data_IF_771146407892
#
_entry.id   IF_771146407892
#
_cell.length_a   1.000
_cell.length_b   1.000
_cell.length_c   1.000
_cell.angle_alpha   90.00
_cell.angle_beta   90.00
_cell.angle_gamma   90.00
#
_symmetry.space_group_name_H-M   'P 1'
#
loop_
_entity.id
_entity.type
_entity.pdbx_description
1 polymer ?
#
# COMPACT_ATOMS: atom_id res chain seq x y z
N UNK A 1 -0.14 -22.26 -51.08
CA UNK A 1 -0.33 -22.81 -50.16
C UNK A 1 -0.52 -22.24 -48.91
N UNK A 2 -1.33 -22.53 -48.03
CA UNK A 2 -1.07 -21.00 -46.81
C UNK A 2 0.12 -21.18 -45.89
N UNK A 3 0.40 -20.53 -44.81
CA UNK A 3 1.25 -20.07 -44.49
C UNK A 3 0.83 -20.83 -42.85
N UNK A 4 1.88 -20.67 -41.77
CA UNK A 4 1.19 -21.01 -40.26
C UNK A 4 2.49 -20.48 -39.49
N UNK A 5 2.20 -19.34 -38.69
CA UNK A 5 2.79 -18.92 -37.65
C UNK A 5 1.64 -19.33 -36.61
N UNK A 6 2.38 -19.10 -35.04
CA UNK A 6 1.59 -19.63 -33.93
C UNK A 6 2.48 -21.19 -33.58
N UNK A 7 2.64 -21.00 -32.31
CA UNK A 7 2.53 -20.95 -30.91
C UNK A 7 3.72 -21.07 -30.24
N UNK A 8 4.11 -20.23 -29.11
CA UNK A 8 3.38 -20.50 -27.82
C UNK A 8 4.33 -19.69 -27.11
N UNK A 9 3.74 -18.57 -26.17
CA UNK A 9 4.48 -17.94 -24.91
C UNK A 9 4.77 -16.81 -24.79
N UNK A 10 3.40 -15.71 -24.92
CA UNK A 10 3.55 -14.70 -24.74
C UNK A 10 3.23 -14.74 -22.90
N UNK A 11 4.74 -14.64 -22.13
CA UNK A 11 4.67 -14.57 -20.62
C UNK A 11 3.87 -13.09 -21.00
N UNK A 12 3.14 -12.86 -20.15
CA UNK A 12 2.42 -11.41 -20.19
C UNK A 12 4.14 -10.77 -19.14
N UNK A 13 4.80 -9.29 -19.91
CA UNK A 13 5.65 -8.64 -19.54
C UNK A 13 4.58 -7.54 -18.67
N UNK A 14 3.97 -8.07 -17.25
CA UNK A 14 3.16 -7.08 -16.17
C UNK A 14 4.45 -6.41 -16.30
N UNK A 15 4.57 -5.38 -16.45
CA UNK A 15 5.09 -4.12 -16.31
C UNK A 15 3.97 -3.38 -15.39
N UNK A 16 3.84 -3.75 -14.51
CA UNK A 16 3.29 -3.15 -12.82
C UNK A 16 3.76 -1.88 -13.17
N UNK A 17 3.32 -0.70 -13.41
CA UNK A 17 3.40 0.57 -13.58
C UNK A 17 3.32 1.46 -12.50
N UNK A 18 4.46 2.09 -11.52
CA UNK A 18 4.23 2.34 -10.43
C UNK A 18 2.97 3.41 -10.36
N UNK A 19 1.87 2.71 -9.87
CA UNK A 19 0.82 4.16 -9.70
C UNK A 19 0.03 4.39 -7.84
N UNK A 20 -0.67 5.46 -7.78
CA UNK A 20 -1.23 5.64 -7.02
C UNK A 20 -2.57 5.65 -6.81
N UNK A 21 -3.30 4.89 -6.22
CA UNK A 21 -4.82 5.21 -6.26
C UNK A 21 -5.65 6.43 -5.78
N UNK A 22 -4.51 7.29 -4.88
CA UNK A 22 -5.66 8.01 -4.46
C UNK A 22 -6.02 7.84 -2.84
N UNK A 23 -6.32 8.71 -1.83
CA UNK A 23 -6.40 8.43 -0.82
C UNK A 23 -8.05 8.26 -0.93
N UNK A 24 -8.50 9.17 -1.57
CA UNK A 24 -10.28 9.12 -1.47
C UNK A 24 -10.77 7.72 -2.02
N UNK A 25 -9.64 6.83 -3.54
CA UNK A 25 -9.94 5.42 -3.64
C UNK A 25 -10.02 4.65 -2.55
N UNK A 26 -8.89 4.83 -1.91
CA UNK A 26 -8.38 3.97 -0.63
C UNK A 26 -9.25 3.99 0.61
N UNK A 27 -9.83 4.80 0.90
CA UNK A 27 -10.43 5.09 1.78
C UNK A 27 -12.21 4.40 1.36
N UNK A 28 -12.45 4.69 0.09
CA UNK A 28 -14.08 4.02 -0.55
C UNK A 28 -13.90 2.66 -0.41
N UNK A 29 -12.70 2.24 -0.55
CA UNK A 29 -12.61 0.79 -0.69
C UNK A 29 -11.96 -0.05 0.69
N UNK A 30 -11.48 0.93 1.45
CA UNK A 30 -11.34 0.24 2.54
C UNK A 30 -12.15 0.13 3.92
N UNK A 31 -13.49 0.82 3.65
CA UNK A 31 -14.57 1.13 4.53
C UNK A 31 -15.91 0.59 3.58
N UNK A 32 -15.49 -0.18 2.96
CA UNK A 32 -16.65 -0.79 2.52
C UNK A 32 -16.99 -2.33 2.34
N UNK A 33 -15.71 -2.63 3.45
CA UNK A 33 -15.91 -3.89 4.12
C UNK A 33 -14.50 -4.26 4.76
N UNK A 34 -14.31 -5.57 5.28
CA UNK A 34 -12.74 -6.05 6.35
C UNK A 34 -11.42 -6.49 4.94
N UNK A 35 -10.17 -5.26 4.87
CA UNK A 35 -9.78 -5.47 4.03
C UNK A 35 -8.08 -5.84 4.56
N UNK A 36 -7.12 -6.72 3.86
CA UNK A 36 -6.16 -6.95 4.27
C UNK A 36 -4.81 -6.26 3.34
N UNK A 37 -4.01 -5.15 4.20
CA UNK A 37 -3.28 -4.45 2.91
C UNK A 37 -1.77 -5.95 3.10
N UNK A 38 -1.14 -5.92 1.88
CA UNK A 38 0.08 -6.60 0.89
C UNK A 38 1.01 -6.07 0.66
N UNK A 39 1.90 -6.14 1.29
CA UNK A 39 2.71 -5.34 0.81
C UNK A 39 3.63 -6.13 0.29
N UNK A 40 4.39 -6.56 -0.88
CA UNK A 40 4.82 -7.03 -1.04
C UNK A 40 6.55 -6.60 -1.59
N UNK A 41 7.33 -7.15 -1.67
CA UNK A 41 8.91 -6.37 -2.10
C UNK A 41 9.94 -7.85 -2.95
N UNK A 42 10.38 -7.60 -3.80
CA UNK A 42 11.33 -9.09 -4.81
C UNK A 42 12.86 -7.52 -4.72
N UNK A 43 13.59 -7.98 -3.84
CA UNK A 43 15.13 -7.52 -4.59
C UNK A 43 15.65 -7.84 -6.15
N UNK A 44 16.85 -7.30 -6.54
CA UNK A 44 17.01 -6.77 -7.60
C UNK A 44 18.37 -8.43 -7.57
N UNK A 45 18.21 -9.22 -6.49
CA UNK A 45 18.65 -10.59 -6.41
C UNK A 45 17.25 -11.96 -6.61
N UNK A 46 16.48 -11.42 -6.42
CA UNK A 46 15.04 -12.34 -7.04
C UNK A 46 14.73 -12.72 -5.61
N UNK A 47 15.36 -12.45 -4.58
CA UNK A 47 14.67 -12.43 -2.63
C UNK A 47 13.36 -11.41 -2.81
N UNK A 48 12.48 -12.63 -2.42
CA UNK A 48 11.08 -12.10 -2.16
C UNK A 48 10.90 -11.53 -0.77
N UNK A 49 10.14 -10.75 0.04
CA UNK A 49 9.67 -10.60 1.23
C UNK A 49 8.21 -9.91 1.25
N UNK A 50 7.43 -10.02 2.41
CA UNK A 50 6.38 -9.67 2.53
C UNK A 50 5.79 -9.06 3.50
N UNK A 51 4.92 -8.08 3.99
CA UNK A 51 4.71 -8.23 5.10
C UNK A 51 3.15 -7.57 4.94
N UNK A 52 1.81 -8.53 5.88
CA UNK A 52 0.50 -8.51 5.66
C UNK A 52 -0.06 -7.62 7.38
N UNK A 53 -1.27 -6.97 7.27
CA UNK A 53 -1.59 -6.27 7.98
C UNK A 53 -3.44 -6.70 7.63
N UNK A 54 -3.44 -7.83 8.57
CA UNK A 54 -5.09 -8.22 8.61
C UNK A 54 -6.42 -7.25 8.50
N UNK A 55 -6.23 -6.15 9.32
CA UNK A 55 -7.24 -5.13 8.86
C UNK A 55 -6.52 -3.62 8.96
N UNK A 56 -7.08 -3.49 7.97
CA UNK A 56 -6.01 -1.83 6.85
C UNK A 56 -7.24 -1.14 6.31
N UNK A 57 -7.20 0.28 7.59
CA UNK A 57 -8.18 1.30 6.37
C UNK A 57 -7.76 2.74 7.29
N UNK A 58 -7.95 3.18 5.98
CA UNK A 58 -7.69 4.84 5.62
C UNK A 58 -8.93 5.89 5.43
N UNK A 59 -8.79 6.52 7.22
CA UNK A 59 -10.22 7.33 7.24
C UNK A 59 -10.73 8.78 6.15
N UNK A 60 -11.95 8.90 6.29
CA UNK A 60 -12.04 10.09 4.95
C UNK A 60 -11.58 11.37 5.65
N UNK A 61 -11.57 12.61 4.59
CA UNK A 61 -11.06 13.43 4.46
C UNK A 61 -11.22 14.08 6.07
N UNK A 62 -12.49 14.19 6.50
CA UNK A 62 -12.30 15.17 8.06
C UNK A 62 -11.50 14.65 9.16
N UNK A 63 -11.10 13.33 8.66
CA UNK A 63 -9.88 12.71 9.79
C UNK A 63 -8.72 12.22 9.00
N UNK A 64 -8.60 13.54 8.06
CA UNK A 64 -7.53 13.26 7.36
C UNK A 64 -6.60 12.55 6.60
N UNK A 65 -7.69 11.65 6.39
CA UNK A 65 -7.16 10.22 5.76
C UNK A 65 -6.27 9.21 7.21
N UNK A 66 -6.28 9.47 7.93
CA UNK A 66 -5.55 8.65 9.13
C UNK A 66 -5.51 7.09 8.68
N UNK A 67 -4.46 6.69 8.64
CA UNK A 67 -4.29 5.29 8.62
C UNK A 67 -4.27 4.35 9.99
N UNK A 68 -5.11 3.35 9.48
CA UNK A 68 -5.43 2.09 10.85
C UNK A 68 -5.05 0.57 10.20
N UNK A 69 -3.96 0.53 10.77
CA UNK A 69 -3.56 -0.73 10.50
C UNK A 69 -3.63 -1.64 11.69
N UNK A 70 -3.39 -3.64 11.98
CA UNK A 70 -3.35 -4.17 13.00
C UNK A 70 -3.50 -5.19 12.33
N UNK A 71 -2.40 -6.33 12.93
CA UNK A 71 -2.77 -7.96 12.87
C UNK A 71 -1.32 -8.13 11.77
N UNK A 72 -0.42 -7.15 12.04
CA UNK A 72 0.88 -7.50 11.15
C UNK A 72 1.75 -9.10 11.26
N UNK A 73 1.95 -9.36 10.27
CA UNK A 73 2.43 -10.60 9.69
C UNK A 73 3.63 -11.05 8.61
N UNK A 74 4.50 -11.91 8.29
CA UNK A 74 4.72 -11.76 7.16
C UNK A 74 7.01 -11.93 7.43
N UNK A 75 7.86 -11.54 6.76
CA UNK A 75 8.90 -11.92 6.35
C UNK A 75 9.03 -10.80 6.29
N UNK A 76 8.67 -9.50 6.30
CA UNK A 76 9.48 -8.10 6.30
C UNK A 76 9.28 -7.79 7.85
N UNK A 77 10.32 -6.57 8.31
CA UNK A 77 9.73 -6.23 9.40
C UNK A 77 8.43 -5.19 9.37
N UNK A 78 8.08 -5.05 10.69
CA UNK A 78 6.61 -4.04 10.42
C UNK A 78 7.42 -2.45 10.68
N UNK A 79 7.51 -1.59 9.23
CA UNK A 79 7.73 -0.50 9.12
C UNK A 79 6.29 0.55 9.39
N UNK A 80 5.35 -0.17 8.75
CA UNK A 80 4.25 0.38 8.96
C UNK A 80 3.29 1.04 10.53
N UNK A 81 3.90 0.21 11.57
CA UNK A 81 3.35 0.99 12.62
C UNK A 81 3.94 1.85 13.18
N UNK A 82 4.78 2.28 12.86
CA UNK A 82 5.07 3.87 13.29
C UNK A 82 4.29 4.84 12.63
N UNK A 83 3.47 4.61 11.62
CA UNK A 83 2.56 5.26 10.92
C UNK A 83 0.69 4.96 11.34
N UNK A 84 1.22 4.10 12.04
CA UNK A 84 -0.59 3.94 12.79
C UNK A 84 -1.03 5.29 13.17
N UNK A 85 -2.48 5.38 12.87
CA UNK A 85 -2.97 6.45 14.12
C UNK A 85 -2.52 7.82 13.38
N UNK A 86 -1.30 7.84 12.85
CA UNK A 86 -0.73 9.15 11.77
C UNK A 86 -1.91 9.52 10.70
N UNK A 87 -1.92 11.01 10.69
CA UNK A 87 -2.95 11.59 9.74
C UNK A 87 -1.98 11.52 8.45
N UNK A 88 -2.43 11.39 7.49
CA UNK A 88 -1.85 11.76 5.98
C UNK A 88 -1.39 12.99 6.09
N UNK A 89 0.14 13.70 5.27
CA UNK A 89 0.40 14.95 5.37
C UNK A 89 1.27 14.79 4.14
N UNK A 90 0.92 15.60 3.34
CA UNK A 90 1.38 16.36 1.86
C UNK A 90 2.14 17.35 2.11
N UNK A 91 2.49 17.66 0.92
CA UNK A 91 3.40 19.35 0.41
C UNK A 91 3.15 20.53 1.32
N UNK A 92 1.16 20.38 0.93
CA UNK A 92 0.52 21.37 1.19
C UNK A 92 -0.39 21.56 1.77
N UNK A 93 -0.38 20.31 2.65
CA UNK A 93 -1.47 19.95 3.67
C UNK A 93 -0.39 18.99 5.21
N UNK A 94 0.19 19.64 5.76
CA UNK A 94 0.90 19.25 6.84
C UNK A 94 0.12 19.02 8.39
N UNK A 95 -0.10 17.94 8.20
CA UNK A 95 -0.95 16.94 9.26
C UNK A 95 -0.06 16.04 10.54
N UNK A 96 1.51 16.05 10.53
CA UNK A 96 2.29 15.96 11.09
C UNK A 96 2.27 16.19 12.50
N UNK A 97 2.25 15.55 13.72
CA UNK A 97 2.65 15.87 14.86
C UNK A 97 3.57 17.07 15.80
N UNK A 98 2.76 18.37 16.27
CA UNK A 98 3.91 19.31 16.68
C UNK A 98 5.07 19.38 16.98
N UNK A 99 5.92 20.06 16.17
CA UNK A 99 7.40 20.08 14.99
C UNK A 99 8.69 19.83 16.73
N UNK A 100 8.31 19.52 17.85
CA UNK A 100 8.94 19.55 19.32
C UNK A 100 9.76 17.93 19.43
N UNK A 101 10.22 17.54 18.44
CA UNK A 101 11.30 16.53 18.13
C UNK A 101 11.89 16.95 16.86
N UNK A 102 13.26 17.05 16.97
CA UNK A 102 14.27 17.21 15.73
C UNK A 102 14.33 16.67 14.93
N UNK A 103 13.06 15.55 13.89
CA UNK A 103 13.30 14.68 13.17
C UNK A 103 12.41 15.52 12.18
N UNK A 104 12.82 16.12 11.36
CA UNK A 104 12.64 16.32 9.84
C UNK A 104 11.48 15.11 8.96
N UNK A 105 10.20 14.67 9.44
CA UNK A 105 9.45 13.54 9.00
C UNK A 105 9.14 13.98 7.28
N UNK A 106 10.08 13.26 6.66
CA UNK A 106 9.46 13.41 5.34
C UNK A 106 8.11 12.83 5.28
N UNK A 107 7.84 13.74 3.53
CA UNK A 107 6.39 13.01 3.39
C UNK A 107 6.71 11.84 3.30
N UNK A 108 5.29 10.98 3.45
CA UNK A 108 5.67 9.26 3.62
C UNK A 108 4.36 9.35 2.60
N UNK A 109 4.12 8.53 1.16
CA UNK A 109 3.77 8.20 0.36
C UNK A 109 3.43 7.28 0.96
N UNK A 110 2.40 6.43 1.24
CA UNK A 110 1.74 4.79 1.28
C UNK A 110 2.01 4.25 -0.15
N UNK A 111 2.51 3.66 -0.68
CA UNK A 111 2.50 2.99 -1.71
C UNK A 111 1.18 1.41 -1.55
N UNK A 112 0.55 0.93 -2.23
CA UNK A 112 -0.21 -0.03 -2.36
C UNK A 112 -0.06 -0.74 -3.20
N UNK A 113 0.99 -2.14 -2.73
CA UNK A 113 0.84 -3.13 -3.60
C UNK A 113 -0.38 -4.09 -3.83
N UNK A 114 -0.83 -4.09 -3.00
CA UNK A 114 -2.04 -5.10 -3.53
C UNK A 114 -3.02 -5.30 -1.94
N UNK A 115 -4.53 -5.05 -2.46
CA UNK A 115 -5.26 -4.98 -1.67
C UNK A 115 -6.21 -6.51 -1.51
N UNK A 116 -6.41 -7.52 -0.33
CA UNK A 116 -7.13 -8.54 -0.22
C UNK A 116 -8.66 -8.45 0.72
N UNK A 117 -9.44 -8.51 0.14
CA UNK A 117 -10.59 -8.72 0.93
C UNK A 117 -10.35 -9.85 1.98
N UNK A 118 -11.17 -9.32 3.08
CA UNK A 118 -11.29 -11.03 3.78
C UNK A 118 -12.64 -11.56 3.61
N UNK A 119 -13.11 -12.82 2.87
CA UNK A 119 -13.58 -13.59 2.79
C UNK A 119 -14.47 -13.72 4.21
N UNK A 120 -16.05 -13.84 4.52
CA UNK A 120 -16.57 -14.30 5.73
C UNK A 120 -16.76 -15.55 5.81
#
# INVERSE_FOLDING_TARGET
>A
AAGSNTETGLVPSEKNEDFWLGLESIHRITTSGQYELAVEFKDKSNKYGYARYSDFQVAGEDNKYKLMLSGHSGKLADCLTFSNRLNFSTSDMDNDRPKDCGYSRKKRGLVVSRLRTLQS
#
